data_IF_047743902811
#
_entry.id   IF_047743902811
#
_cell.length_a   1.000
_cell.length_b   1.000
_cell.length_c   1.000
_cell.angle_alpha   90.00
_cell.angle_beta   90.00
_cell.angle_gamma   90.00
#
_symmetry.space_group_name_H-M   'P 1'
#
loop_
_entity.id
_entity.type
_entity.pdbx_description
1 polymer ?
#
# COMPACT_ATOMS: atom_id res chain seq x y z
N UNK A 1 32.15 23.42 -20.07
CA UNK A 1 31.01 23.17 -20.27
C UNK A 1 29.95 23.14 -19.75
N UNK A 2 28.87 23.57 -19.59
CA UNK A 2 27.94 22.96 -18.34
C UNK A 2 26.82 22.71 -19.14
N UNK A 3 25.98 21.68 -19.33
CA UNK A 3 24.90 21.06 -19.78
C UNK A 3 23.80 21.29 -18.49
N UNK A 4 22.67 22.04 -18.42
CA UNK A 4 21.33 21.50 -17.65
C UNK A 4 20.52 20.79 -18.11
N UNK A 5 20.46 19.60 -17.29
CA UNK A 5 19.14 18.82 -17.39
C UNK A 5 18.31 19.07 -17.34
N UNK A 6 16.90 20.05 -17.49
CA UNK A 6 15.85 20.70 -17.56
C UNK A 6 15.09 19.41 -17.92
N UNK A 7 14.11 18.51 -17.02
CA UNK A 7 13.01 18.06 -17.51
C UNK A 7 11.31 18.46 -16.81
N UNK A 8 11.01 18.92 -17.58
CA UNK A 8 9.45 19.38 -17.96
C UNK A 8 8.93 18.43 -17.08
N UNK A 9 7.97 18.65 -16.06
CA UNK A 9 7.15 17.90 -15.39
C UNK A 9 5.47 18.42 -16.13
N UNK A 10 5.07 17.51 -17.25
CA UNK A 10 3.54 17.86 -17.71
C UNK A 10 2.80 16.75 -17.34
N UNK A 11 1.99 17.25 -16.32
CA UNK A 11 1.03 16.25 -15.63
C UNK A 11 -0.71 16.78 -16.09
N UNK A 12 -0.38 16.97 -17.65
CA UNK A 12 -2.18 17.23 -18.69
C UNK A 12 -3.08 16.67 -18.15
N UNK A 13 -3.71 17.11 -17.23
CA UNK A 13 -5.49 16.31 -17.01
C UNK A 13 -5.80 17.41 -17.58
N UNK A 14 -6.30 16.35 -18.90
CA UNK A 14 -7.32 16.62 -19.96
C UNK A 14 -8.84 16.21 -19.30
N UNK A 15 -9.34 17.51 -19.08
CA UNK A 15 -10.95 17.46 -18.71
C UNK A 15 -11.51 16.63 -20.20
N UNK A 16 -12.60 15.50 -19.51
CA UNK A 16 -13.14 15.21 -20.53
C UNK A 16 -14.83 15.96 -20.62
N UNK A 17 -14.95 16.87 -21.01
CA UNK A 17 -16.59 16.98 -20.98
C UNK A 17 -17.14 16.02 -21.77
N UNK A 18 -18.10 15.52 -21.27
CA UNK A 18 -19.02 14.92 -21.96
C UNK A 18 -20.70 15.56 -21.81
N UNK A 19 -20.66 15.95 -23.26
CA UNK A 19 -21.72 16.49 -23.28
C UNK A 19 -22.92 15.33 -23.82
N UNK A 20 -23.94 15.59 -22.70
CA UNK A 20 -25.37 14.56 -23.07
C UNK A 20 -26.38 15.49 -23.95
N UNK A 21 -26.65 14.91 -25.34
CA UNK A 21 -27.82 15.68 -26.02
C UNK A 21 -28.70 14.59 -25.70
N UNK A 22 -29.67 15.09 -24.89
CA UNK A 22 -31.41 14.99 -24.94
C UNK A 22 -31.88 15.28 -26.64
N UNK A 23 -32.54 14.24 -27.10
CA UNK A 23 -33.92 14.31 -28.25
C UNK A 23 -34.77 13.25 -27.89
N UNK A 24 -36.05 14.38 -26.99
CA UNK A 24 -37.38 13.80 -27.17
C UNK A 24 -37.89 13.97 -28.65
N UNK A 25 -38.23 12.97 -29.60
CA UNK A 25 -38.85 12.53 -30.53
C UNK A 25 -40.13 11.78 -30.49
N UNK A 26 -41.09 12.07 -30.24
CA UNK A 26 -42.62 10.85 -30.50
C UNK A 26 -43.04 10.96 -31.90
N UNK A 27 -43.87 9.76 -32.36
CA UNK A 27 -44.16 9.24 -33.21
C UNK A 27 -45.30 8.28 -33.70
N UNK A 28 -46.35 8.24 -33.31
CA UNK A 28 -47.16 7.30 -34.05
C UNK A 28 -47.14 5.77 -34.38
N UNK A 29 -48.21 4.96 -34.03
CA UNK A 29 -48.41 3.84 -34.55
C UNK A 29 -49.43 4.08 -35.92
N UNK A 30 -49.36 2.64 -36.72
CA UNK A 30 -50.70 2.08 -36.59
C UNK A 30 -50.44 0.63 -36.96
N UNK A 31 -51.86 0.00 -36.21
CA UNK A 31 -51.50 -1.70 -36.98
C UNK A 31 -52.51 -2.21 -37.91
N UNK A 32 -51.56 -3.19 -38.19
CA UNK A 32 -52.52 -4.39 -38.93
C UNK A 32 -52.15 -5.83 -38.75
N UNK A 33 -53.08 -6.27 -38.65
CA UNK A 33 -53.35 -7.75 -37.74
C UNK A 33 -53.66 -9.41 -38.91
N UNK A 34 -52.43 -9.92 -38.73
CA UNK A 34 -52.55 -11.59 -38.97
C UNK A 34 -51.80 -12.24 -38.80
N UNK A 35 -52.15 -13.50 -38.07
CA UNK A 35 -52.75 -14.91 -38.26
C UNK A 35 -51.57 -15.98 -38.37
N UNK A 36 -51.66 -16.92 -38.01
CA UNK A 36 -50.68 -17.99 -38.53
C UNK A 36 -49.44 -18.38 -37.77
N UNK A 37 -50.50 -19.46 -36.77
CA UNK A 37 -48.87 -20.15 -36.16
C UNK A 37 -49.42 -21.62 -36.86
N UNK A 38 -48.85 -23.26 -36.53
CA UNK A 38 -47.73 -23.45 -36.24
C UNK A 38 -46.45 -24.41 -37.04
N UNK A 39 -45.04 -24.43 -37.24
CA UNK A 39 -44.30 -25.57 -37.27
C UNK A 39 -43.32 -25.66 -36.75
N UNK A 40 -42.57 -25.93 -35.53
CA UNK A 40 -42.15 -27.48 -35.45
C UNK A 40 -41.08 -27.86 -36.24
N UNK A 41 -40.12 -28.81 -35.46
CA UNK A 41 -38.92 -29.53 -35.40
C UNK A 41 -37.95 -28.80 -35.75
N UNK A 42 -36.48 -29.03 -35.19
CA UNK A 42 -36.26 -29.97 -34.74
C UNK A 42 -34.62 -30.26 -33.35
N UNK A 43 -34.37 -30.98 -32.78
CA UNK A 43 -33.36 -30.88 -32.07
C UNK A 43 -32.77 -32.49 -32.19
N UNK A 44 -31.26 -32.65 -32.71
CA UNK A 44 -30.58 -33.44 -31.74
C UNK A 44 -29.25 -33.03 -31.26
N UNK A 45 -29.04 -33.36 -29.92
CA UNK A 45 -28.39 -34.32 -29.06
C UNK A 45 -26.86 -34.44 -29.26
N UNK A 46 -26.25 -34.44 -28.03
CA UNK A 46 -24.81 -35.16 -27.58
C UNK A 46 -23.97 -35.54 -28.63
N UNK A 47 -22.55 -35.28 -27.84
CA UNK A 47 -22.03 -36.06 -27.34
C UNK A 47 -20.95 -35.88 -26.49
N UNK A 48 -20.62 -36.43 -25.01
CA UNK A 48 -19.44 -36.12 -24.43
C UNK A 48 -19.28 -37.81 -23.64
N UNK A 49 -18.80 -38.52 -22.85
CA UNK A 49 -17.22 -37.93 -23.43
C UNK A 49 -16.40 -39.71 -22.94
N UNK A 50 -15.25 -39.59 -22.73
CA UNK A 50 -15.06 -40.70 -21.79
C UNK A 50 -14.19 -40.11 -20.60
N UNK A 51 -14.15 -41.20 -19.77
CA UNK A 51 -13.31 -40.92 -18.12
C UNK A 51 -13.04 -41.96 -17.57
N UNK A 52 -11.96 -42.25 -17.08
CA UNK A 52 -10.95 -41.22 -16.04
C UNK A 52 -9.72 -41.90 -16.16
N UNK A 53 -8.57 -41.07 -15.63
CA UNK A 53 -7.64 -41.96 -14.52
C UNK A 53 -7.00 -40.62 -13.10
N UNK A 54 -6.24 -41.48 -12.58
CA UNK A 54 -6.39 -40.89 -11.17
C UNK A 54 -5.40 -39.93 -10.86
N UNK A 55 -5.26 -39.18 -9.60
CA UNK A 55 -4.10 -38.90 -9.20
C UNK A 55 -3.21 -40.09 -8.20
N UNK A 56 -1.88 -39.78 -7.07
CA UNK A 56 -2.50 -39.38 -6.07
C UNK A 56 -1.21 -38.54 -5.49
N UNK A 57 -1.80 -37.21 -4.79
CA UNK A 57 -1.33 -36.90 -3.44
C UNK A 57 0.16 -36.43 -3.36
N UNK A 58 0.63 -34.91 -3.31
CA UNK A 58 1.81 -34.76 -2.69
C UNK A 58 1.17 -33.92 -1.81
N UNK A 59 1.62 -34.25 -0.44
CA UNK A 59 1.59 -33.28 1.08
C UNK A 59 2.15 -31.87 1.07
N UNK A 60 1.61 -30.77 1.80
CA UNK A 60 2.28 -29.92 1.70
C UNK A 60 2.63 -30.17 3.30
N UNK A 61 4.21 -30.19 3.55
CA UNK A 61 4.67 -30.94 5.35
C UNK A 61 4.56 -29.29 5.66
N UNK A 62 3.98 -28.92 6.54
CA UNK A 62 3.92 -28.18 8.02
C UNK A 62 4.96 -28.52 8.54
N UNK A 63 5.59 -27.40 8.32
CA UNK A 63 7.27 -26.85 9.20
C UNK A 63 6.97 -26.04 9.89
N UNK A 64 7.01 -26.01 11.46
CA UNK A 64 6.23 -25.10 12.25
C UNK A 64 7.45 -23.82 12.50
N UNK A 65 6.77 -23.06 12.69
CA UNK A 65 6.90 -21.54 13.74
C UNK A 65 8.01 -21.52 14.88
N UNK A 66 9.08 -21.30 14.75
CA UNK A 66 9.81 -21.19 15.51
C UNK A 66 9.90 -19.73 16.65
N UNK A 67 9.52 -19.32 17.28
CA UNK A 67 9.56 -18.30 18.12
C UNK A 67 11.01 -18.43 19.39
N UNK A 68 11.45 -17.30 19.97
CA UNK A 68 12.73 -17.66 20.68
C UNK A 68 12.99 -17.97 22.42
N UNK A 69 13.70 -19.01 21.99
CA UNK A 69 14.34 -19.41 23.57
C UNK A 69 15.67 -18.48 23.82
N UNK A 70 15.19 -17.14 24.68
CA UNK A 70 16.50 -16.92 25.42
C UNK A 70 17.07 -18.00 26.79
N UNK A 71 18.40 -17.93 27.24
CA UNK A 71 18.94 -18.51 28.19
C UNK A 71 20.14 -17.03 28.01
N UNK A 72 20.30 -16.22 29.00
CA UNK A 72 20.70 -16.54 30.16
C UNK A 72 22.00 -17.15 30.58
N UNK A 73 23.10 -15.96 30.53
CA UNK A 73 23.83 -16.81 31.27
C UNK A 73 24.51 -15.46 32.34
N UNK A 74 24.92 -16.08 33.73
CA UNK A 74 24.64 -15.34 34.78
C UNK A 74 26.45 -16.29 35.47
N UNK A 75 27.08 -15.27 35.31
CA UNK A 75 28.52 -16.52 36.22
C UNK A 75 29.23 -15.38 37.34
N UNK A 76 29.24 -15.34 37.90
CA UNK A 76 30.09 -14.43 39.04
C UNK A 76 31.35 -14.72 39.31
N UNK A 77 32.11 -13.32 39.60
CA UNK A 77 33.66 -13.44 39.92
C UNK A 77 33.58 -12.10 40.85
N UNK A 78 33.71 -12.11 42.54
CA UNK A 78 33.84 -11.38 43.40
C UNK A 78 35.34 -11.60 44.21
N UNK A 79 35.69 -10.43 45.20
CA UNK A 79 35.98 -9.44 45.09
C UNK A 79 37.40 -9.06 45.78
N UNK A 80 37.68 -8.11 45.13
CA UNK A 80 38.96 -7.10 45.80
C UNK A 80 38.60 -5.59 46.56
N UNK A 81 39.32 -5.52 48.02
CA UNK A 81 38.43 -4.62 48.96
C UNK A 81 39.36 -3.16 48.77
N UNK A 82 38.66 -2.27 48.84
CA UNK A 82 38.54 -0.83 49.49
C UNK A 82 39.46 -0.51 50.29
N UNK A 83 40.16 0.99 50.07
CA UNK A 83 40.55 2.30 50.18
C UNK A 83 40.46 2.85 49.85
N UNK A 84 40.40 4.84 50.51
CA UNK A 84 39.21 5.70 50.06
C UNK A 84 40.15 7.06 49.80
N UNK A 85 39.88 8.41 48.62
CA UNK A 85 40.19 9.16 48.30
C UNK A 85 39.00 10.19 48.06
N UNK A 86 39.11 11.57 48.75
CA UNK A 86 37.77 12.51 48.76
C UNK A 86 36.87 12.93 47.31
N UNK A 87 35.88 13.34 47.85
CA UNK A 87 35.05 13.76 46.49
C UNK A 87 35.04 14.79 45.84
N UNK A 88 35.70 14.93 44.45
CA UNK A 88 35.28 15.71 43.41
C UNK A 88 34.22 16.20 43.31
N UNK A 89 33.17 17.51 43.42
CA UNK A 89 32.22 17.87 42.89
C UNK A 89 32.52 17.99 41.54
N UNK A 90 31.78 17.12 40.76
CA UNK A 90 31.88 17.16 39.38
C UNK A 90 29.99 17.32 38.47
N UNK A 91 29.36 18.66 39.08
CA UNK A 91 28.20 19.37 38.32
C UNK A 91 28.84 20.05 37.50
N UNK A 92 28.93 21.05 36.50
CA UNK A 92 27.53 20.05 35.24
C UNK A 92 27.69 20.10 33.69
N UNK A 93 27.60 19.09 33.01
CA UNK A 93 27.88 19.19 31.83
C UNK A 93 27.10 18.30 30.80
N UNK A 94 25.42 18.42 31.67
CA UNK A 94 24.41 17.32 31.10
C UNK A 94 23.90 18.20 30.79
N UNK A 95 23.20 19.10 30.38
CA UNK A 95 22.18 20.56 30.02
C UNK A 95 22.11 20.52 28.31
N UNK A 96 23.21 21.20 28.27
CA UNK A 96 23.28 21.39 26.38
C UNK A 96 22.58 20.06 25.92
N UNK A 97 23.33 18.91 25.98
CA UNK A 97 23.58 17.48 25.01
C UNK A 97 21.74 17.19 25.49
N UNK A 98 21.36 17.50 26.72
CA UNK A 98 19.73 16.87 26.73
C UNK A 98 18.43 17.72 26.41
N UNK A 99 19.06 18.72 25.81
CA UNK A 99 18.07 19.90 25.20
C UNK A 99 18.07 19.74 23.80
N UNK A 100 19.40 19.24 23.17
CA UNK A 100 19.10 18.66 21.54
C UNK A 100 18.86 17.57 21.54
N UNK A 101 19.15 16.16 22.46
CA UNK A 101 18.37 15.39 22.39
C UNK A 101 16.70 15.24 22.59
N UNK A 102 16.45 16.20 23.39
CA UNK A 102 14.38 16.73 23.05
C UNK A 102 14.09 17.49 21.91
N UNK A 103 15.17 18.03 21.63
CA UNK A 103 14.55 18.46 19.78
C UNK A 103 14.75 17.58 18.62
N UNK A 104 15.79 16.99 19.02
CA UNK A 104 15.63 16.01 18.18
C UNK A 104 14.33 15.23 18.08
N UNK A 105 14.03 14.31 19.39
CA UNK A 105 12.86 13.51 19.52
C UNK A 105 11.87 14.02 19.39
N UNK A 106 11.82 15.56 19.63
CA UNK A 106 10.34 16.23 19.42
C UNK A 106 10.35 16.36 17.77
N UNK A 107 11.32 16.91 16.77
CA UNK A 107 11.05 16.98 15.78
C UNK A 107 11.03 15.50 14.70
N UNK A 108 11.59 14.14 15.03
CA UNK A 108 11.48 12.97 14.83
C UNK A 108 9.83 12.37 15.15
N UNK A 109 9.33 12.71 16.26
CA UNK A 109 7.80 12.58 16.88
C UNK A 109 7.21 13.52 15.41
N UNK A 110 7.36 14.60 15.36
CA UNK A 110 6.32 15.30 14.38
C UNK A 110 6.56 14.61 13.11
N UNK A 111 7.52 14.15 12.52
CA UNK A 111 7.56 13.57 11.31
C UNK A 111 6.85 12.46 11.27
N UNK A 112 6.95 11.87 12.28
CA UNK A 112 6.56 10.21 12.38
C UNK A 112 4.70 10.44 12.69
N UNK A 113 4.53 11.46 13.16
CA UNK A 113 2.76 12.20 12.80
C UNK A 113 2.68 12.00 11.58
N UNK A 114 3.38 13.42 11.36
CA UNK A 114 2.99 13.73 9.47
C UNK A 114 3.25 12.40 8.48
N UNK A 115 3.67 11.74 8.64
CA UNK A 115 3.69 10.59 7.63
C UNK A 115 2.86 9.54 8.23
N UNK A 116 2.67 8.88 9.30
CA UNK A 116 1.19 8.10 9.66
C UNK A 116 -0.07 8.80 9.28
N UNK A 117 -0.09 10.25 9.18
CA UNK A 117 -1.73 11.04 8.58
C UNK A 117 -1.33 11.22 7.09
N UNK A 118 -0.11 11.05 6.28
CA UNK A 118 0.03 11.09 5.16
C UNK A 118 -0.62 9.25 4.68
N UNK A 119 0.29 8.11 4.94
CA UNK A 119 -0.41 7.09 4.63
C UNK A 119 -1.45 7.12 4.73
N UNK A 120 -2.67 7.29 5.72
CA UNK A 120 -3.79 7.36 6.41
C UNK A 120 -4.84 7.86 5.25
N UNK A 121 -3.86 9.31 4.46
CA UNK A 121 -4.49 9.69 3.59
C UNK A 121 -4.78 8.99 2.27
N UNK A 122 -3.74 8.72 1.73
CA UNK A 122 -3.41 7.75 0.84
C UNK A 122 -3.91 7.06 0.56
N UNK A 123 -4.27 6.15 1.63
CA UNK A 123 -5.61 5.02 1.63
C UNK A 123 -6.87 4.93 1.30
N UNK A 124 -7.06 6.34 1.74
CA UNK A 124 -8.25 7.27 1.31
C UNK A 124 -8.77 7.33 0.33
N UNK A 125 -7.71 8.02 -0.24
CA UNK A 125 -7.78 8.17 -1.16
C UNK A 125 -7.55 7.51 -2.70
N UNK A 126 -6.64 6.73 -2.54
CA UNK A 126 -6.32 5.42 -3.37
C UNK A 126 -7.31 5.03 -4.10
N UNK A 127 -6.88 4.74 -5.63
CA UNK A 127 -8.37 3.85 -6.54
C UNK A 127 -7.74 3.13 -7.03
N UNK A 128 -7.60 2.15 -7.71
CA UNK A 128 -8.48 1.35 -6.86
C UNK A 128 -8.14 0.81 -5.63
N UNK A 129 -8.66 0.82 -4.42
CA UNK A 129 -8.47 0.97 -3.46
C UNK A 129 -9.61 -0.14 -2.47
N UNK A 130 -9.09 -0.50 -0.98
CA UNK A 130 -9.52 -1.30 -0.43
C UNK A 130 -11.58 -1.34 -0.09
N UNK A 131 -12.22 -0.40 -0.32
CA UNK A 131 -13.19 0.34 -0.03
C UNK A 131 -13.82 -0.04 -1.65
N UNK A 132 -12.96 -0.11 -2.91
CA UNK A 132 -13.27 0.47 -4.33
C UNK A 132 -12.59 -0.08 -4.94
N UNK A 133 -12.97 -1.53 -4.84
CA UNK A 133 -11.68 -2.33 -6.08
C UNK A 133 -12.13 -2.56 -7.58
N UNK A 134 -11.43 -2.72 -8.26
CA UNK A 134 -11.60 -3.26 -9.80
C UNK A 134 -11.75 -4.38 -9.45
N UNK A 135 -12.74 -4.39 -10.87
CA UNK A 135 -13.01 -6.11 -11.31
C UNK A 135 -12.72 -6.05 -12.90
N UNK A 136 -11.96 -7.23 -13.10
CA UNK A 136 -11.76 -7.46 -14.67
C UNK A 136 -12.36 -8.96 -14.94
N UNK A 137 -12.74 -8.92 -16.08
CA UNK A 137 -13.24 -10.24 -16.58
C UNK A 137 -11.79 -10.59 -17.64
N UNK A 138 -11.22 -11.90 -17.30
CA UNK A 138 -10.26 -12.26 -17.45
C UNK A 138 -10.69 -13.03 -18.97
N UNK A 139 -9.37 -13.53 -19.95
CA UNK A 139 -9.49 -14.43 -20.98
C UNK A 139 -10.04 -15.73 -21.40
N UNK A 140 -9.60 -16.26 -19.81
CA UNK A 140 -10.21 -17.38 -19.49
C UNK A 140 -11.54 -17.94 -19.11
N UNK A 141 -12.27 -16.57 -19.26
CA UNK A 141 -13.79 -16.09 -18.59
C UNK A 141 -14.14 -15.65 -16.95
N UNK A 142 -12.90 -16.23 -16.37
CA UNK A 142 -13.33 -15.32 -14.74
C UNK A 142 -12.95 -14.39 -14.96
N UNK A 143 -13.03 -13.97 -13.35
CA UNK A 143 -13.23 -12.46 -12.94
C UNK A 143 -11.86 -12.15 -12.08
N UNK A 144 -11.24 -11.26 -12.45
CA UNK A 144 -10.00 -11.11 -11.06
C UNK A 144 -10.79 -9.26 -10.17
N UNK A 145 -10.82 -9.47 -9.22
CA UNK A 145 -10.72 -8.56 -8.41
C UNK A 145 -9.36 -7.68 -8.10
N UNK A 146 -9.03 -6.70 -7.83
CA UNK A 146 -7.65 -6.05 -7.34
C UNK A 146 -8.08 -4.76 -6.96
N UNK A 147 -7.46 -4.48 -5.69
CA UNK A 147 -6.63 -3.30 -4.84
C UNK A 147 -5.10 -3.04 -4.67
N UNK A 148 -5.04 -1.47 -4.65
CA UNK A 148 -3.86 -0.81 -3.86
C UNK A 148 -3.89 -0.54 -2.66
N UNK A 149 -3.17 -1.02 -1.68
CA UNK A 149 -2.75 -0.42 -0.38
C UNK A 149 -1.72 -0.10 -0.30
N UNK A 150 -1.51 1.09 0.80
CA UNK A 150 0.05 1.21 1.30
C UNK A 150 -0.08 0.45 2.86
N UNK A 151 1.49 -0.40 2.72
CA UNK A 151 1.27 -1.13 3.86
C UNK A 151 1.45 -0.14 5.34
N UNK A 152 0.74 0.23 6.07
CA UNK A 152 1.23 1.17 7.23
C UNK A 152 2.75 0.21 7.85
N UNK A 153 2.32 -0.80 8.48
CA UNK A 153 3.51 -1.43 8.91
C UNK A 153 4.53 -1.10 8.80
N UNK A 154 4.56 -1.10 7.40
CA UNK A 154 6.29 -0.60 6.61
C UNK A 154 6.98 0.70 6.55
N UNK A 155 6.11 1.58 7.91
CA UNK A 155 6.34 2.78 7.36
C UNK A 155 7.99 2.87 8.49
N UNK A 156 9.21 3.70 7.20
CA UNK A 156 10.10 3.91 8.26
C UNK A 156 10.62 5.66 7.91
N UNK A 157 10.72 6.32 9.46
CA UNK A 157 10.94 7.70 8.84
C UNK A 157 12.82 8.22 9.08
N UNK A 158 12.80 9.00 8.50
CA UNK A 158 14.65 9.62 9.11
C UNK A 158 14.67 10.93 8.66
N UNK A 159 15.54 11.43 9.22
CA UNK A 159 15.62 12.85 8.42
C UNK A 159 17.12 13.19 8.52
N UNK A 160 17.69 14.44 7.96
CA UNK A 160 18.80 14.96 8.22
C UNK A 160 18.73 16.64 7.68
N UNK A 161 19.69 16.81 8.37
CA UNK A 161 20.02 18.78 8.47
C UNK A 161 20.11 18.83 6.83
N UNK A 162 20.17 20.41 6.25
CA UNK A 162 20.52 20.47 5.23
C UNK A 162 21.72 21.96 5.37
N UNK A 163 23.02 21.76 4.88
CA UNK A 163 23.71 22.32 5.52
C UNK A 163 24.12 23.87 4.50
N UNK A 164 23.12 24.09 3.56
CA UNK A 164 23.25 25.49 2.59
C UNK A 164 21.98 25.80 2.43
N UNK A 165 20.88 25.66 2.75
CA UNK A 165 19.50 26.05 2.34
C UNK A 165 18.95 26.76 4.08
N UNK A 166 18.56 28.13 3.76
CA UNK A 166 17.85 29.07 5.17
C UNK A 166 16.77 28.93 5.18
N UNK A 167 15.84 28.05 4.13
CA UNK A 167 14.04 27.99 4.32
C UNK A 167 13.62 27.28 4.30
N UNK A 168 14.62 25.74 4.14
CA UNK A 168 14.52 24.33 4.48
C UNK A 168 15.45 24.26 5.53
N UNK A 169 14.94 23.59 6.57
CA UNK A 169 15.68 23.05 7.76
C UNK A 169 16.58 21.06 7.80
N UNK A 170 15.54 20.72 7.07
CA UNK A 170 15.54 19.61 7.19
C UNK A 170 14.85 18.89 5.69
N UNK A 171 15.69 17.82 5.19
CA UNK A 171 14.74 17.03 4.44
C UNK A 171 14.06 15.41 4.88
N UNK A 172 13.62 15.25 5.47
CA UNK A 172 12.69 13.75 5.79
C UNK A 172 12.12 13.35 5.03
N UNK A 173 12.78 11.92 5.07
CA UNK A 173 12.65 10.41 4.24
C UNK A 173 11.69 9.65 4.78
N UNK A 174 10.76 9.68 4.12
CA UNK A 174 9.26 8.11 4.34
C UNK A 174 9.47 7.09 3.50
N UNK A 175 9.89 6.37 4.05
CA UNK A 175 9.96 4.48 3.12
C UNK A 175 8.75 4.09 3.89
N UNK A 176 7.88 3.56 2.36
CA UNK A 176 7.05 2.68 2.56
C UNK A 176 6.66 1.99 1.65
N UNK A 177 6.01 0.22 1.65
CA UNK A 177 5.31 -0.54 0.43
C UNK A 177 4.32 0.01 -0.04
N UNK A 178 3.98 0.34 -1.29
CA UNK A 178 2.48 -0.21 -2.06
C UNK A 178 2.39 -1.65 -2.01
N UNK A 179 1.29 -2.00 -1.65
CA UNK A 179 0.88 -3.37 -2.06
C UNK A 179 -0.20 -3.86 -3.16
N UNK A 180 -0.03 -4.64 -4.08
CA UNK A 180 -1.26 -4.80 -4.99
C UNK A 180 -1.82 -6.25 -4.28
N UNK A 181 -3.03 -5.85 -4.35
CA UNK A 181 -3.91 -7.47 -3.84
C UNK A 181 -4.84 -7.95 -4.61
N UNK A 182 -5.01 -9.65 -4.97
CA UNK A 182 -5.59 -9.84 -6.03
C UNK A 182 -6.14 -11.15 -5.72
N UNK A 183 -7.86 -11.21 -6.24
CA UNK A 183 -8.38 -12.59 -5.99
C UNK A 183 -9.31 -13.13 -7.19
N UNK A 184 -8.73 -14.01 -7.57
CA UNK A 184 -9.89 -14.55 -8.75
C UNK A 184 -11.06 -15.07 -8.05
N UNK A 185 -11.90 -15.22 -9.14
CA UNK A 185 -13.37 -16.31 -9.07
C UNK A 185 -14.16 -16.49 -10.32
N UNK A 186 -14.98 -17.45 -10.25
CA UNK A 186 -15.80 -18.06 -11.68
C UNK A 186 -16.57 -16.73 -12.07
N UNK A 187 -16.62 -15.86 -10.71
CA UNK A 187 -17.94 -14.72 -11.61
C UNK A 187 -17.60 -13.57 -10.24
N UNK A 188 -17.80 -12.41 -10.57
CA UNK A 188 -17.40 -10.89 -9.62
C UNK A 188 -18.04 -11.19 -8.39
N UNK A 189 -18.74 -12.37 -7.68
CA UNK A 189 -18.74 -11.85 -6.39
C UNK A 189 -18.18 -12.53 -5.72
N UNK A 190 -17.59 -13.70 -6.11
CA UNK A 190 -16.21 -14.70 -5.53
C UNK A 190 -14.78 -14.27 -5.95
N UNK A 191 -14.72 -13.21 -7.19
CA UNK A 191 -13.67 -12.28 -6.86
C UNK A 191 -13.64 -11.09 -5.80
N UNK A 192 -14.54 -10.73 -5.74
CA UNK A 192 -14.61 -9.66 -4.68
C UNK A 192 -15.03 -10.19 -3.36
N UNK A 193 -15.07 -11.28 -3.18
CA UNK A 193 -15.39 -11.89 -1.36
C UNK A 193 -14.03 -12.39 -0.89
N UNK A 194 -12.73 -12.66 -1.78
CA UNK A 194 -11.57 -12.58 -1.43
C UNK A 194 -11.49 -14.97 -0.86
N UNK A 195 -10.31 -15.04 -0.23
CA UNK A 195 -9.20 -14.32 0.11
C UNK A 195 -8.61 -13.85 -0.69
N UNK A 196 -8.07 -12.28 -0.82
CA UNK A 196 -6.91 -11.91 -1.52
C UNK A 196 -5.45 -11.84 -1.34
N UNK A 197 -4.85 -11.67 -2.42
CA UNK A 197 -2.94 -12.33 -2.22
C UNK A 197 -2.43 -11.16 -2.86
N UNK A 198 -1.17 -10.85 -2.18
CA UNK A 198 -0.15 -9.99 -2.48
C UNK A 198 0.28 -9.92 -4.21
N UNK A 199 -0.53 -9.58 -5.12
CA UNK A 199 0.73 -9.45 -6.82
C UNK A 199 1.71 -9.52 -6.75
N UNK A 200 2.20 -8.06 -5.85
CA UNK A 200 3.15 -7.01 -6.23
C UNK A 200 3.48 -6.83 -4.56
N UNK A 201 4.53 -5.62 -4.37
CA UNK A 201 4.59 -5.06 -3.16
C UNK A 201 6.42 -4.09 -3.65
N UNK A 202 6.32 -3.09 -3.90
CA UNK A 202 6.88 -1.96 -4.35
C UNK A 202 7.58 -0.86 -3.46
N UNK A 203 8.94 -1.02 -2.72
CA UNK A 203 9.74 0.20 -1.95
C UNK A 203 9.28 1.52 -2.45
N UNK A 204 8.59 2.76 -1.77
CA UNK A 204 8.52 3.94 -2.28
C UNK A 204 9.12 4.66 -1.21
N UNK A 205 10.15 5.40 -1.95
CA UNK A 205 10.70 6.77 -0.94
C UNK A 205 10.19 7.94 -1.29
N UNK A 206 10.25 8.95 -0.46
CA UNK A 206 9.10 10.20 -0.44
C UNK A 206 10.10 10.82 0.71
N UNK A 207 10.41 12.34 -0.04
CA UNK A 207 11.34 13.35 0.20
C UNK A 207 10.38 14.85 1.01
N UNK A 208 10.47 14.73 2.32
CA UNK A 208 9.76 15.81 2.30
C UNK A 208 10.44 16.83 3.21
N UNK A 209 9.87 18.39 2.89
CA UNK A 209 10.71 19.32 3.62
C UNK A 209 10.28 19.78 4.90
N UNK A 210 11.28 20.14 5.67
CA UNK A 210 11.00 20.88 6.89
C UNK A 210 11.17 22.56 7.23
N UNK A 211 10.10 23.38 6.68
CA UNK A 211 10.01 24.65 6.38
C UNK A 211 9.16 25.35 7.57
N UNK A 212 9.72 26.91 7.74
CA UNK A 212 9.04 27.08 8.66
C UNK A 212 8.26 26.59 10.21
N UNK A 213 8.80 25.64 10.70
CA UNK A 213 8.44 24.80 11.85
C UNK A 213 6.90 23.73 11.61
N UNK A 214 7.65 23.17 10.11
CA UNK A 214 6.31 22.21 9.54
C UNK A 214 6.70 21.14 8.65
N UNK A 215 6.21 19.95 9.11
CA UNK A 215 6.72 19.35 7.37
C UNK A 215 5.63 19.52 6.13
N UNK A 216 6.66 19.25 5.13
CA UNK A 216 5.79 19.79 3.74
C UNK A 216 6.12 18.87 2.72
N UNK A 217 4.92 18.66 1.70
CA UNK A 217 5.65 18.08 0.54
C UNK A 217 6.80 19.47 0.12
#
# INVERSE_FOLDING_TARGET
MKTNTTLPYALSFLFLLVCLTVTPGTGVCPAHAADAAPAAKKTPEAKKPPVAKAQPKAKPKVAPRQTPAALTNIEASAPKKVAPAAPTKSQTAAAPAQQQTAVDDKLKNSLDVFAKDCITRMNKQRRPGITDKEVKRQPDGSFMARYMAVDPDSLVTSYNPTDNNKTIKYIGRMNYHEVEYVCTGKDQKQALAGPFNESNRTPITELIKYKGGKWTY
#
